data_IF_415231401046
#
_entry.id   IF_415231401046
#
_cell.length_a   1.000
_cell.length_b   1.000
_cell.length_c   1.000
_cell.angle_alpha   90.00
_cell.angle_beta   90.00
_cell.angle_gamma   90.00
#
_symmetry.space_group_name_H-M   'P 1'
#
loop_
_entity.id
_entity.type
_entity.pdbx_description
1 polymer ?
#
# COMPACT_ATOMS: atom_id res chain seq x y z
N UNK A 1 -4.32 -16.32 20.70
CA UNK A 1 -4.62 -15.57 19.25
C UNK A 1 -4.32 -13.66 19.64
N UNK A 2 -3.89 -13.24 18.50
CA UNK A 2 -3.99 -11.91 18.49
C UNK A 2 -5.41 -11.44 18.14
N UNK A 3 -5.68 -10.27 19.05
CA UNK A 3 -6.63 -9.38 18.58
C UNK A 3 -6.28 -8.47 17.35
N UNK A 4 -6.98 -8.18 16.37
CA UNK A 4 -7.16 -7.37 15.19
C UNK A 4 -7.75 -6.38 15.43
N UNK A 5 -7.39 -4.90 15.12
CA UNK A 5 -8.59 -3.66 15.05
C UNK A 5 -7.94 -2.95 13.97
N UNK A 6 -9.06 -2.57 12.96
CA UNK A 6 -8.96 -1.92 11.86
C UNK A 6 -9.37 -0.32 11.98
N UNK A 7 -8.00 0.28 11.59
CA UNK A 7 -7.97 1.31 11.82
C UNK A 7 -8.26 2.01 10.52
N UNK A 8 -8.98 2.78 10.28
CA UNK A 8 -9.44 4.02 9.19
C UNK A 8 -8.26 4.92 8.71
N UNK A 9 -7.67 4.59 7.18
CA UNK A 9 -7.03 5.77 6.57
C UNK A 9 -7.73 6.66 5.76
N UNK A 10 -6.77 7.96 5.98
CA UNK A 10 -7.64 8.74 4.93
C UNK A 10 -6.61 9.44 4.75
N UNK A 11 -6.56 10.40 4.07
CA UNK A 11 -6.08 11.27 2.70
C UNK A 11 -3.87 11.44 3.05
N UNK A 12 -3.75 11.94 4.19
CA UNK A 12 -2.50 11.65 4.76
C UNK A 12 -1.87 10.26 5.33
N UNK A 13 -2.96 8.92 5.20
CA UNK A 13 -2.75 8.11 6.06
C UNK A 13 -3.49 7.61 7.06
N UNK A 14 -2.70 6.70 8.42
CA UNK A 14 -3.34 6.49 9.54
C UNK A 14 -3.32 7.41 10.40
N UNK A 15 -4.17 7.96 11.28
CA UNK A 15 -4.21 9.31 12.06
C UNK A 15 -4.06 8.92 13.72
N UNK A 16 -2.09 8.99 13.84
CA UNK A 16 -2.07 8.90 14.85
C UNK A 16 -2.83 8.90 16.42
N UNK A 17 -3.90 9.69 16.21
CA UNK A 17 -5.00 9.85 17.31
C UNK A 17 -5.74 8.51 17.55
N UNK A 18 -6.12 7.83 16.40
CA UNK A 18 -6.90 7.24 16.48
C UNK A 18 -6.44 5.69 16.84
N UNK A 19 -5.01 5.70 16.86
CA UNK A 19 -4.30 4.41 17.03
C UNK A 19 -3.93 4.58 18.67
N UNK A 20 -3.73 6.34 19.22
CA UNK A 20 -3.73 6.12 20.57
C UNK A 20 -4.57 5.43 21.69
N UNK A 21 -5.63 6.07 21.01
CA UNK A 21 -7.40 5.43 21.32
C UNK A 21 -7.49 4.23 21.19
N UNK A 22 -6.84 3.36 20.18
CA UNK A 22 -7.49 2.23 20.34
C UNK A 22 -5.96 1.06 21.12
N UNK A 23 -4.38 2.37 21.64
CA UNK A 23 -3.77 1.54 22.33
C UNK A 23 -3.59 0.09 21.93
N UNK A 24 -2.87 -0.14 21.07
CA UNK A 24 -2.32 -1.33 20.61
C UNK A 24 -1.49 -1.62 20.83
N UNK A 25 -0.80 -2.84 20.66
CA UNK A 25 0.73 -3.14 21.21
C UNK A 25 1.29 -3.33 19.88
N UNK A 26 0.66 -3.40 18.75
CA UNK A 26 1.46 -3.56 17.39
C UNK A 26 0.87 -2.72 16.32
N UNK A 27 1.34 -1.89 15.20
CA UNK A 27 0.71 -1.14 14.55
C UNK A 27 1.31 -1.15 13.39
N UNK A 28 0.53 -2.17 11.64
CA UNK A 28 1.06 -2.05 11.19
C UNK A 28 0.23 -0.98 10.17
N UNK A 29 1.39 -0.96 8.83
CA UNK A 29 1.21 0.30 8.61
C UNK A 29 1.77 0.20 6.96
N UNK A 30 1.91 1.36 5.78
CA UNK A 30 2.35 1.02 4.84
C UNK A 30 2.58 2.46 4.29
N UNK A 31 3.55 3.34 4.85
CA UNK A 31 3.21 4.55 4.87
C UNK A 31 4.11 5.27 4.04
N UNK A 32 4.85 4.36 2.56
CA UNK A 32 5.44 4.91 1.66
C UNK A 32 4.39 5.04 0.35
N UNK A 33 3.94 4.17 0.72
CA UNK A 33 2.56 3.98 -0.19
C UNK A 33 1.52 3.06 -0.23
N UNK A 34 0.56 3.75 1.02
CA UNK A 34 -0.90 2.72 1.37
C UNK A 34 -1.43 2.09 0.40
N UNK A 35 -1.59 0.82 0.57
CA UNK A 35 -2.17 -0.17 -0.39
C UNK A 35 -3.76 0.00 -0.06
N UNK A 36 -5.24 0.60 -1.15
CA UNK A 36 -5.03 0.53 -2.37
C UNK A 36 -5.42 1.71 -2.78
N UNK A 37 -5.14 2.74 -1.75
CA UNK A 37 -5.44 4.06 -1.99
C UNK A 37 -4.15 5.31 -2.47
N UNK A 38 -2.85 4.25 -2.45
CA UNK A 38 -1.59 5.02 -3.06
C UNK A 38 -1.82 6.38 -1.95
N UNK A 39 -2.20 6.31 -1.10
CA UNK A 39 -1.19 7.89 -0.15
C UNK A 39 -0.15 7.14 0.08
N UNK A 40 0.66 8.66 0.48
CA UNK A 40 1.67 8.34 1.23
C UNK A 40 1.73 9.50 2.77
N UNK A 41 2.19 8.40 3.40
CA UNK A 41 2.02 9.45 4.90
C UNK A 41 3.13 10.05 5.40
N UNK A 42 3.05 11.61 5.55
CA UNK A 42 3.89 12.80 5.76
C UNK A 42 4.90 11.88 6.85
N UNK A 43 5.50 13.06 6.69
CA UNK A 43 6.51 12.34 7.73
C UNK A 43 6.52 13.30 9.16
N UNK A 44 5.36 13.86 9.32
CA UNK A 44 5.10 14.52 10.81
C UNK A 44 4.23 13.55 11.12
N UNK A 45 3.65 12.60 10.94
CA UNK A 45 2.60 11.41 10.97
C UNK A 45 3.47 10.66 11.47
N UNK A 46 4.62 9.98 10.39
CA UNK A 46 5.70 9.18 11.08
C UNK A 46 6.13 9.50 11.79
N UNK A 47 6.75 10.36 12.13
CA UNK A 47 7.31 10.72 13.82
C UNK A 47 6.28 10.65 15.03
N UNK A 48 5.15 11.46 14.60
CA UNK A 48 3.93 10.76 15.75
C UNK A 48 3.97 9.21 15.88
N UNK A 49 3.77 8.68 15.14
CA UNK A 49 3.72 7.28 15.36
C UNK A 49 4.85 6.65 16.12
N UNK A 50 5.78 7.53 15.67
CA UNK A 50 7.25 6.82 16.40
C UNK A 50 7.45 7.45 18.32
N UNK A 51 6.69 8.47 18.39
CA UNK A 51 6.84 9.14 19.55
C UNK A 51 5.68 8.31 20.10
N UNK A 52 4.50 7.86 19.35
CA UNK A 52 3.46 6.54 20.26
C UNK A 52 4.19 5.34 20.32
N UNK A 53 5.15 4.73 19.85
CA UNK A 53 6.04 3.54 19.93
C UNK A 53 6.66 3.35 21.50
N UNK A 54 7.26 4.92 21.15
CA UNK A 54 8.28 4.44 22.30
C UNK A 54 7.99 5.00 24.05
N UNK A 55 6.36 5.25 24.07
CA UNK A 55 5.73 5.37 25.38
C UNK A 55 5.50 4.38 26.19
N UNK A 56 5.56 3.16 25.64
CA UNK A 56 5.77 1.48 26.26
C UNK A 56 6.98 1.18 25.35
N UNK A 57 7.30 0.56 26.00
CA UNK A 57 8.11 -1.24 25.93
C UNK A 57 8.42 -2.21 24.73
N UNK A 58 6.88 -2.65 25.08
CA UNK A 58 7.03 -3.51 24.06
C UNK A 58 5.75 -3.13 22.97
N UNK A 59 5.82 -1.84 22.54
CA UNK A 59 5.46 -1.47 21.32
C UNK A 59 6.13 -1.58 20.30
N UNK A 60 5.55 -1.72 19.27
CA UNK A 60 6.17 -1.70 17.66
C UNK A 60 5.40 -1.63 16.98
N UNK A 61 5.95 -0.98 15.74
CA UNK A 61 5.80 -0.37 14.58
C UNK A 61 6.04 -1.64 13.21
N UNK A 62 4.97 -1.95 12.65
CA UNK A 62 5.93 -2.86 11.12
C UNK A 62 5.26 -1.59 10.30
N UNK A 63 6.19 -1.53 9.60
CA UNK A 63 6.52 -0.56 8.31
C UNK A 63 6.39 -2.09 6.93
N UNK A 64 5.50 -1.77 6.34
CA UNK A 64 5.61 -2.85 5.15
C UNK A 64 6.03 -2.06 3.60
N UNK A 65 6.84 -2.20 3.11
CA UNK A 65 7.56 -1.24 1.93
C UNK A 65 7.64 -2.27 1.21
N UNK A 66 6.79 -2.18 0.22
CA UNK A 66 6.14 -3.15 -1.14
C UNK A 66 6.36 -2.25 -2.80
N UNK A 67 6.97 -1.03 -2.55
CA UNK A 67 6.93 -0.25 -3.98
C UNK A 67 7.97 1.17 -4.04
N UNK A 68 8.07 1.86 -2.81
CA UNK A 68 8.58 3.14 -2.04
C UNK A 68 9.49 3.48 -3.32
N UNK A 69 10.72 2.39 -4.23
CA UNK A 69 11.32 2.69 -5.42
C UNK A 69 10.42 3.29 -6.85
N UNK A 70 9.88 3.42 -6.55
CA UNK A 70 8.49 3.68 -7.80
C UNK A 70 7.56 5.30 -7.29
N UNK A 71 8.27 6.63 -7.01
CA UNK A 71 7.90 7.49 -6.51
C UNK A 71 8.32 8.22 -8.31
N UNK A 72 7.54 8.93 -7.82
CA UNK A 72 7.52 10.12 -9.22
C UNK A 72 7.59 11.28 -9.31
N UNK A 73 6.84 11.69 -8.11
CA UNK A 73 6.41 13.62 -7.79
C UNK A 73 6.87 13.56 -6.39
N UNK A 74 7.58 14.38 -5.98
CA UNK A 74 7.92 15.10 -4.64
C UNK A 74 9.39 14.68 -4.04
N UNK A 75 9.78 14.78 -3.27
CA UNK A 75 11.07 14.36 -2.16
C UNK A 75 10.61 13.31 -2.04
N UNK A 76 11.87 12.76 -2.19
CA UNK A 76 11.70 11.16 -1.12
C UNK A 76 11.81 11.09 0.18
N UNK A 77 10.52 10.33 1.00
CA UNK A 77 10.48 11.00 2.44
C UNK A 77 11.08 9.72 3.08
N UNK A 78 12.09 9.64 3.96
CA UNK A 78 12.74 8.50 4.71
C UNK A 78 11.87 7.90 5.21
N UNK A 79 12.12 6.19 5.13
CA UNK A 79 11.43 5.30 5.77
C UNK A 79 11.08 5.31 7.61
N UNK A 80 10.02 5.11 8.41
CA UNK A 80 10.10 4.93 9.04
C UNK A 80 11.58 4.51 9.89
N UNK A 81 11.70 2.85 9.78
CA UNK A 81 13.05 2.70 10.05
C UNK A 81 14.35 3.15 9.59
N UNK A 82 14.51 3.84 8.91
CA UNK A 82 15.59 4.87 8.73
C UNK A 82 15.70 6.09 9.74
N UNK A 83 14.67 6.64 10.01
CA UNK A 83 14.79 7.32 11.13
C UNK A 83 14.39 7.26 12.72
N UNK A 84 14.01 5.72 12.73
CA UNK A 84 14.02 5.22 14.21
C UNK A 84 15.31 4.98 14.84
N UNK A 85 15.45 5.62 15.79
CA UNK A 85 16.98 5.56 16.62
C UNK A 85 16.57 4.66 18.38
N UNK A 86 15.54 4.49 18.00
CA UNK A 86 14.91 3.47 18.80
C UNK A 86 14.99 2.03 19.54
N UNK A 87 14.56 1.49 18.16
CA UNK A 87 14.42 0.42 17.82
C UNK A 87 13.29 -0.37 18.16
N UNK A 88 12.08 0.45 17.47
CA UNK A 88 10.73 0.00 17.30
C UNK A 88 10.02 0.02 15.90
N UNK A 89 11.19 0.06 14.95
CA UNK A 89 10.09 -0.66 13.39
C UNK A 89 10.68 -1.78 13.20
N UNK A 90 9.88 -2.65 12.83
CA UNK A 90 10.28 -4.07 12.16
C UNK A 90 10.06 -3.32 10.71
N UNK A 91 10.76 -3.57 10.02
CA UNK A 91 11.07 -3.02 7.95
C UNK A 91 10.47 -4.22 7.36
N UNK A 92 9.85 -3.96 6.40
CA UNK A 92 9.36 -5.44 5.93
C UNK A 92 9.06 -5.12 4.70
N UNK A 93 10.29 -5.59 3.50
CA UNK A 93 10.82 -5.37 1.61
C UNK A 93 10.23 -6.37 1.03
N UNK A 94 10.32 -6.02 -0.35
CA UNK A 94 10.11 -7.21 -0.97
C UNK A 94 10.92 -6.87 -2.49
N UNK A 95 11.76 -7.75 -2.66
CA UNK A 95 12.23 -7.66 -4.16
C UNK A 95 11.06 -7.72 -5.37
N UNK A 96 10.33 -8.32 -5.29
CA UNK A 96 8.72 -8.71 -6.27
C UNK A 96 8.35 -7.82 -7.18
N UNK A 97 8.70 -6.56 -6.55
CA UNK A 97 8.09 -5.60 -7.49
C UNK A 97 9.42 -4.86 -8.25
N UNK A 98 10.56 -4.81 -6.95
CA UNK A 98 11.64 -3.85 -7.64
C UNK A 98 12.89 -4.65 -8.50
N UNK A 99 12.56 -6.25 -8.77
CA UNK A 99 12.99 -6.92 -9.76
C UNK A 99 12.15 -7.27 -10.46
N UNK A 100 11.28 -8.43 -9.80
CA UNK A 100 10.51 -9.35 -10.73
C UNK A 100 9.81 -10.08 -10.18
N UNK A 101 8.51 -9.90 -10.49
CA UNK A 101 7.44 -10.64 -9.32
C UNK A 101 7.42 -12.29 -9.59
N UNK A 102 8.12 -12.84 -10.07
CA UNK A 102 8.55 -14.62 -10.22
C UNK A 102 9.70 -14.78 -9.65
N UNK A 103 10.22 -13.74 -8.95
CA UNK A 103 11.72 -13.96 -7.85
C UNK A 103 11.14 -14.56 -6.39
N UNK A 104 10.08 -13.96 -5.48
CA UNK A 104 9.40 -14.47 -4.81
C UNK A 104 10.09 -14.55 -3.09
N UNK A 105 10.90 -13.07 -3.39
CA UNK A 105 11.98 -12.93 -2.03
C UNK A 105 11.56 -11.70 -1.58
N UNK A 106 11.02 -11.53 -0.39
CA UNK A 106 11.25 -10.71 0.77
C UNK A 106 11.95 -10.81 1.77
N UNK A 107 12.38 -9.79 2.65
CA UNK A 107 13.04 -9.16 3.37
C UNK A 107 12.72 -8.83 4.67
N UNK A 108 13.20 -8.71 5.94
CA UNK A 108 12.66 -8.04 7.27
C UNK A 108 14.01 -7.90 7.77
N UNK A 109 14.01 -6.77 8.44
CA UNK A 109 14.68 -5.65 9.60
C UNK A 109 14.23 -5.83 10.82
N UNK A 110 14.84 -6.82 11.89
CA UNK A 110 14.21 -6.38 12.87
C UNK A 110 15.44 -5.55 14.12
N UNK A 111 14.26 -4.89 14.88
CA UNK A 111 15.04 -4.21 16.00
C UNK A 111 15.85 -5.68 16.65
N UNK A 112 17.14 -5.30 17.05
CA UNK A 112 18.41 -6.13 17.78
C UNK A 112 17.68 -7.10 18.85
N UNK A 113 16.44 -6.75 19.55
CA UNK A 113 16.30 -7.37 21.12
C UNK A 113 15.22 -8.78 20.34
N UNK A 114 14.64 -8.21 19.11
CA UNK A 114 13.85 -9.01 18.39
C UNK A 114 14.17 -10.09 17.49
N UNK A 115 15.28 -9.53 17.04
CA UNK A 115 16.40 -10.13 15.66
C UNK A 115 16.98 -11.69 16.56
N UNK A 116 17.24 -11.22 17.90
CA UNK A 116 17.67 -12.08 19.02
C UNK A 116 17.09 -13.24 19.64
N UNK A 117 15.54 -13.06 19.93
CA UNK A 117 14.54 -13.69 20.10
C UNK A 117 14.46 -14.78 18.95
N UNK A 118 14.12 -13.85 17.81
CA UNK A 118 14.13 -14.98 16.37
C UNK A 118 15.04 -15.79 16.22
N UNK A 119 16.35 -15.79 16.88
CA UNK A 119 17.27 -16.58 16.84
C UNK A 119 17.44 -17.35 17.44
N UNK A 120 17.03 -17.59 18.83
CA UNK A 120 16.86 -18.48 19.97
C UNK A 120 15.48 -19.30 19.65
N UNK A 121 14.48 -18.73 18.97
CA UNK A 121 13.10 -19.22 18.76
C UNK A 121 13.15 -20.00 17.39
N UNK A 122 13.01 -19.84 17.11
CA UNK A 122 13.03 -19.45 15.14
C UNK A 122 14.50 -19.99 14.37
N UNK A 123 15.96 -20.55 15.30
CA UNK A 123 16.94 -20.86 14.82
C UNK A 123 16.92 -21.95 13.99
N UNK A 124 16.01 -23.27 14.66
CA UNK A 124 16.02 -24.26 14.22
C UNK A 124 14.96 -24.85 12.85
N UNK A 125 14.60 -23.54 12.28
CA UNK A 125 13.71 -23.32 10.87
C UNK A 125 15.02 -23.03 9.47
N UNK A 126 14.75 -23.48 8.76
CA UNK A 126 15.47 -23.61 7.56
C UNK A 126 15.28 -22.62 6.57
N UNK A 127 16.38 -22.14 6.14
CA UNK A 127 15.85 -21.12 5.33
C UNK A 127 14.87 -21.07 3.79
N UNK A 128 14.07 -20.16 4.05
CA UNK A 128 12.80 -20.58 2.78
C UNK A 128 13.15 -20.16 1.19
N UNK A 129 14.46 -19.22 1.52
CA UNK A 129 14.88 -19.04 0.03
C UNK A 129 15.93 -19.86 0.13
N UNK A 130 16.21 -20.52 -0.90
CA UNK A 130 17.46 -20.97 -1.68
C UNK A 130 18.74 -20.13 -1.82
N UNK A 131 19.84 -21.09 -0.99
CA UNK A 131 20.55 -19.91 -0.92
C UNK A 131 21.81 -19.57 -2.60
N UNK A 132 21.23 -20.50 -3.24
CA UNK A 132 21.92 -20.00 -4.64
C UNK A 132 21.04 -18.79 -5.00
N UNK A 133 19.71 -18.37 -4.91
CA UNK A 133 19.04 -17.09 -5.46
C UNK A 133 19.98 -16.27 -4.45
N UNK A 134 19.66 -16.38 -3.18
CA UNK A 134 20.32 -15.58 -2.30
C UNK A 134 21.70 -15.24 -3.02
N UNK A 135 22.26 -15.88 -3.34
CA UNK A 135 23.63 -15.43 -4.25
C UNK A 135 24.11 -14.81 -5.28
N UNK A 136 22.92 -14.96 -6.15
CA UNK A 136 22.66 -14.43 -7.62
C UNK A 136 21.98 -12.95 -7.09
N UNK A 137 21.48 -12.76 -6.05
CA UNK A 137 20.75 -11.80 -5.45
C UNK A 137 21.83 -10.52 -5.21
N UNK A 138 22.53 -11.19 -3.98
CA UNK A 138 23.99 -10.56 -3.52
C UNK A 138 24.93 -9.88 -4.71
N UNK A 139 24.99 -10.88 -5.63
CA UNK A 139 26.26 -10.51 -7.11
C UNK A 139 25.03 -9.46 -7.40
N UNK A 140 23.74 -9.49 -7.48
CA UNK A 140 23.16 -8.09 -8.64
C UNK A 140 23.24 -7.00 -7.83
N UNK A 141 23.19 -7.24 -6.43
CA UNK A 141 23.08 -5.68 -5.53
C UNK A 141 24.71 -5.29 -5.67
N UNK A 142 26.02 -6.30 -5.19
CA UNK A 142 26.92 -5.87 -4.78
C UNK A 142 27.87 -5.19 -6.25
N UNK A 143 27.03 -5.92 -7.41
CA UNK A 143 28.06 -5.27 -8.61
C UNK A 143 27.57 -4.19 -8.85
N UNK A 144 26.30 -3.37 -8.70
CA UNK A 144 25.51 -2.68 -8.86
C UNK A 144 24.31 -2.50 -9.52
N UNK A 145 23.85 -3.90 -9.93
CA UNK A 145 23.17 -3.93 -11.47
C UNK A 145 21.66 -3.76 -10.73
N UNK A 146 21.36 -4.09 -9.54
CA UNK A 146 20.26 -3.52 -8.72
C UNK A 146 20.02 -2.30 -8.93
N UNK A 147 20.72 -0.79 -8.59
CA UNK A 147 20.44 0.30 -8.66
C UNK A 147 20.36 0.46 -10.59
N UNK A 148 21.20 0.48 -11.27
CA UNK A 148 20.73 0.35 -12.77
C UNK A 148 19.45 -0.30 -13.36
N UNK A 149 19.08 -1.06 -12.61
CA UNK A 149 17.76 -1.87 -13.02
C UNK A 149 16.75 -0.81 -12.38
N UNK A 150 16.70 -0.47 -11.38
CA UNK A 150 15.85 0.39 -10.61
C UNK A 150 15.51 1.82 -11.35
N UNK A 151 17.10 2.74 -11.88
CA UNK A 151 16.45 3.42 -12.08
C UNK A 151 16.39 3.70 -14.10
N UNK A 152 16.15 2.18 -14.67
CA UNK A 152 16.23 2.27 -15.44
C UNK A 152 14.21 2.18 -15.38
N UNK A 153 14.05 1.40 -14.91
CA UNK A 153 12.74 0.80 -14.42
C UNK A 153 12.11 1.88 -14.03
N UNK A 154 12.44 2.97 -13.33
CA UNK A 154 11.96 4.39 -12.41
C UNK A 154 11.43 5.51 -13.97
N UNK A 155 12.92 5.48 -14.89
CA UNK A 155 12.19 6.00 -15.94
C UNK A 155 11.01 4.99 -16.94
N UNK A 156 10.73 3.67 -17.43
CA UNK A 156 9.73 3.30 -17.81
C UNK A 156 8.38 3.41 -17.37
N UNK A 157 8.46 2.96 -15.66
CA UNK A 157 7.18 3.06 -15.27
C UNK A 157 7.03 4.91 -14.88
N UNK A 158 7.30 5.64 -14.69
CA UNK A 158 7.39 7.01 -15.05
C UNK A 158 6.81 7.22 -16.43
N UNK A 159 6.96 6.97 -17.71
CA UNK A 159 6.79 7.30 -18.50
C UNK A 159 4.92 6.98 -19.30
N UNK A 160 5.09 5.47 -18.80
CA UNK A 160 3.45 4.94 -18.42
C UNK A 160 2.76 4.92 -17.85
N UNK A 161 2.98 6.07 -16.33
CA UNK A 161 2.19 6.75 -15.50
C UNK A 161 1.42 7.96 -15.77
N UNK A 162 2.75 8.84 -16.85
CA UNK A 162 2.42 10.18 -17.48
C UNK A 162 1.65 9.93 -19.02
N UNK A 163 1.58 9.02 -19.29
CA UNK A 163 0.73 8.40 -20.44
C UNK A 163 -0.44 8.38 -20.14
N UNK A 164 -0.78 7.16 -19.31
CA UNK A 164 -2.28 6.95 -18.52
C UNK A 164 -2.80 8.36 -17.83
N UNK A 165 -2.55 9.23 -17.12
CA UNK A 165 -2.68 9.79 -16.30
C UNK A 165 -3.00 11.08 -17.55
N UNK A 166 -2.49 11.42 -18.74
CA UNK A 166 -2.47 12.13 -20.02
C UNK A 166 -4.32 11.81 -20.52
N UNK A 167 -4.16 10.48 -20.86
CA UNK A 167 -5.49 10.03 -21.67
C UNK A 167 -6.61 9.68 -20.73
N UNK A 168 -6.15 9.64 -19.35
CA UNK A 168 -7.67 9.81 -18.31
C UNK A 168 -8.26 10.80 -18.05
N UNK A 169 -6.98 12.35 -18.23
CA UNK A 169 -7.75 13.74 -17.89
C UNK A 169 -8.20 14.14 -19.17
N UNK A 170 -8.41 13.40 -20.52
CA UNK A 170 -9.14 13.43 -21.54
C UNK A 170 -10.64 12.95 -21.25
N UNK A 171 -11.10 12.42 -20.81
CA UNK A 171 -11.95 11.57 -20.44
C UNK A 171 -13.21 12.13 -19.90
N UNK A 172 -14.35 12.50 -20.17
CA UNK A 172 -15.59 12.83 -19.44
C UNK A 172 -16.03 12.22 -18.21
N UNK A 173 -16.00 11.06 -17.97
CA UNK A 173 -16.41 10.22 -17.10
C UNK A 173 -15.37 10.17 -15.94
N UNK A 174 -14.13 10.86 -16.18
CA UNK A 174 -13.01 10.91 -15.26
C UNK A 174 -13.45 11.60 -13.93
N UNK A 175 -14.31 11.73 -12.60
CA UNK A 175 -14.43 12.79 -11.91
C UNK A 175 -13.31 12.76 -10.81
N UNK A 176 -12.32 12.34 -10.43
CA UNK A 176 -11.02 12.31 -9.78
C UNK A 176 -10.22 11.52 -9.75
N UNK A 177 -8.56 11.55 -9.63
CA UNK A 177 -7.75 10.41 -9.97
C UNK A 177 -6.78 10.83 -8.38
N UNK A 178 -6.56 9.48 -7.74
CA UNK A 178 -6.06 9.36 -6.81
C UNK A 178 -4.38 8.46 -6.52
N UNK A 179 -3.67 8.80 -5.68
CA UNK A 179 -2.29 7.45 -5.77
C UNK A 179 -1.75 7.90 -7.25
N UNK A 180 -1.67 9.49 -7.39
CA UNK A 180 -1.17 9.49 -8.52
C UNK A 180 0.54 10.44 -8.58
N UNK A 181 1.10 9.76 -7.38
CA UNK A 181 2.53 10.22 -6.71
C UNK A 181 3.60 9.18 -6.74
N UNK A 182 3.14 7.70 -7.14
CA UNK A 182 3.85 6.61 -6.65
C UNK A 182 3.29 5.60 -7.21
N UNK A 183 4.21 4.39 -7.19
CA UNK A 183 3.15 2.78 -6.99
C UNK A 183 3.03 2.81 -8.79
N UNK A 184 2.58 1.43 -8.87
CA UNK A 184 2.04 0.48 -10.16
C UNK A 184 1.18 0.99 -10.67
N UNK A 185 -0.40 1.50 -9.74
CA UNK A 185 -1.67 1.86 -10.04
C UNK A 185 -1.81 2.77 -9.72
N UNK A 186 -3.09 3.32 -10.17
CA UNK A 186 -3.61 4.75 -9.91
C UNK A 186 -5.39 4.37 -9.46
N UNK A 187 -5.79 4.91 -8.81
CA UNK A 187 -7.27 5.05 -8.60
C UNK A 187 -8.13 5.67 -9.33
N UNK A 188 -8.90 5.54 -9.87
CA UNK A 188 -10.04 6.54 -10.70
C UNK A 188 -11.59 6.60 -10.24
N UNK A 189 -12.10 7.32 -9.77
CA UNK A 189 -13.50 7.58 -8.98
C UNK A 189 -13.85 8.21 -10.69
N UNK A 190 -15.54 7.33 -10.94
CA UNK A 190 -15.91 7.77 -12.08
C UNK A 190 -17.20 8.20 -11.83
N UNK A 191 -17.72 8.72 -13.19
CA UNK A 191 -18.94 9.65 -12.88
C UNK A 191 -20.13 8.59 -13.82
N UNK A 192 -20.48 7.93 -13.09
CA UNK A 192 -21.73 7.43 -13.81
C UNK A 192 -22.61 6.41 -12.83
N UNK A 193 -23.68 6.03 -12.92
CA UNK A 193 -24.59 5.63 -12.04
C UNK A 193 -24.39 3.90 -12.41
N UNK A 194 -23.66 3.60 -13.17
CA UNK A 194 -24.08 2.08 -12.68
C UNK A 194 -22.52 1.72 -11.53
N UNK A 195 -23.32 0.34 -11.28
CA UNK A 195 -22.33 -0.12 -9.96
C UNK A 195 -20.65 -0.39 -10.24
N UNK A 196 -19.78 -0.60 -9.42
CA UNK A 196 -18.60 -0.71 -9.40
C UNK A 196 -18.56 -2.36 -10.11
N UNK A 197 -18.69 -3.16 -9.22
CA UNK A 197 -19.12 -4.56 -9.77
C UNK A 197 -19.24 -4.79 -11.11
N UNK A 198 -20.61 -3.88 -11.23
CA UNK A 198 -21.19 -4.21 -12.80
C UNK A 198 -19.91 -3.60 -13.98
N UNK A 199 -19.46 -2.31 -13.71
CA UNK A 199 -18.23 -2.15 -14.52
C UNK A 199 -17.00 -3.18 -14.65
N UNK A 200 -16.76 -3.91 -13.55
CA UNK A 200 -15.79 -4.73 -13.43
C UNK A 200 -16.00 -5.72 -14.42
N UNK A 201 -17.29 -6.46 -14.33
CA UNK A 201 -17.96 -7.35 -14.50
C UNK A 201 -17.89 -7.31 -16.58
N UNK A 202 -17.96 -6.20 -16.75
CA UNK A 202 -18.29 -5.25 -18.13
C UNK A 202 -17.14 -5.52 -18.65
N UNK A 203 -15.89 -5.01 -17.90
CA UNK A 203 -14.55 -5.16 -18.41
C UNK A 203 -13.87 -6.15 -18.57
N UNK A 204 -14.15 -7.27 -17.79
CA UNK A 204 -13.82 -8.47 -17.69
C UNK A 204 -14.12 -9.66 -19.01
N UNK A 205 -15.39 -9.13 -19.60
CA UNK A 205 -16.38 -9.54 -20.26
C UNK A 205 -15.82 -9.33 -21.83
N UNK A 206 -14.95 -7.66 -22.07
CA UNK A 206 -14.19 -7.46 -22.69
C UNK A 206 -12.88 -7.83 -22.89
N UNK A 207 -12.04 -8.32 -21.91
CA UNK A 207 -11.25 -8.88 -22.06
C UNK A 207 -9.80 -8.39 -21.25
N UNK A 208 -10.72 -7.52 -20.22
CA UNK A 208 -9.87 -6.18 -19.83
C UNK A 208 -9.98 -6.62 -17.96
N UNK A 209 -8.79 -6.42 -17.08
CA UNK A 209 -9.33 -6.90 -15.63
C UNK A 209 -8.99 -5.63 -15.07
N UNK A 210 -10.10 -4.83 -13.89
CA UNK A 210 -9.89 -3.63 -13.63
C UNK A 210 -10.32 -4.30 -11.90
N UNK A 211 -9.95 -3.57 -10.77
CA UNK A 211 -10.87 -4.16 -9.44
C UNK A 211 -11.57 -2.75 -8.87
N UNK A 212 -12.41 -2.92 -8.22
CA UNK A 212 -13.26 -1.63 -7.49
C UNK A 212 -12.76 -1.27 -5.65
N UNK A 213 -12.71 -0.88 -5.67
CA UNK A 213 -12.29 -0.63 -4.20
C UNK A 213 -12.77 -1.13 -3.11
N UNK A 214 -14.29 -1.42 -3.33
CA UNK A 214 -15.12 -1.99 -2.40
C UNK A 214 -14.31 -3.55 -2.00
N UNK A 215 -14.02 -4.10 -3.27
CA UNK A 215 -13.31 -5.14 -2.64
C UNK A 215 -11.71 -5.19 -1.32
N UNK A 216 -11.56 -3.81 -1.20
CA UNK A 216 -10.97 -3.89 -0.24
C UNK A 216 -11.48 -3.20 1.35
N UNK A 217 -12.28 -2.81 0.93
CA UNK A 217 -13.09 -1.80 2.11
C UNK A 217 -13.80 -2.80 2.83
N UNK A 218 -13.38 -3.10 4.38
CA UNK A 218 -14.09 -3.89 5.27
C UNK A 218 -15.03 -2.98 5.87
N UNK A 219 -15.74 -3.91 6.16
CA UNK A 219 -17.70 -2.99 6.38
C UNK A 219 -17.84 -3.50 7.79
N UNK A 220 -17.96 -2.46 8.49
CA UNK A 220 -18.43 -2.50 10.25
C UNK A 220 -19.09 -3.65 10.46
N UNK A 221 -19.95 -4.22 9.83
CA UNK A 221 -20.73 -5.60 10.35
C UNK A 221 -19.80 -6.67 10.36
N UNK A 222 -18.60 -6.85 9.71
CA UNK A 222 -17.42 -7.87 9.84
C UNK A 222 -16.59 -7.51 11.32
N UNK A 223 -16.68 -6.06 11.56
CA UNK A 223 -16.03 -5.72 12.82
C UNK A 223 -16.46 -6.45 14.28
N UNK A 224 -17.76 -6.59 14.17
CA UNK A 224 -18.93 -6.87 15.23
C UNK A 224 -18.69 -8.27 15.24
N UNK A 225 -18.44 -9.25 15.03
CA UNK A 225 -17.80 -10.49 15.35
C UNK A 225 -16.46 -10.50 16.49
N UNK A 226 -15.65 -9.26 16.59
CA UNK A 226 -14.53 -9.44 17.66
C UNK A 226 -15.05 -8.49 18.51
N UNK A 227 -15.68 -7.78 18.75
CA UNK A 227 -15.81 -6.78 19.79
C UNK A 227 -17.03 -7.09 21.04
N UNK A 228 -16.34 -7.91 21.38
CA UNK A 228 -17.12 -8.59 23.04
C UNK A 228 -16.17 -7.64 24.26
N UNK A 229 -16.53 -7.02 24.75
CA UNK A 229 -16.20 -6.17 25.83
C UNK A 229 -15.00 -4.76 25.52
N UNK A 230 -15.51 -3.89 25.66
CA UNK A 230 -15.19 -2.32 26.20
C UNK A 230 -15.23 -0.90 25.20
N UNK A 231 -16.24 -0.51 25.28
CA UNK A 231 -16.67 1.15 25.79
C UNK A 231 -18.02 1.44 25.50
N UNK A 232 -19.04 1.73 26.05
CA UNK A 232 -19.56 2.64 25.92
C UNK A 232 -19.42 3.76 26.40
N UNK A 233 -19.38 4.62 25.93
CA UNK A 233 -19.17 6.17 25.56
C UNK A 233 -18.33 6.25 24.60
N UNK A 234 -18.82 6.77 22.97
CA UNK A 234 -18.02 7.29 22.41
C UNK A 234 -19.06 7.53 21.32
N UNK A 235 -20.04 9.23 21.46
CA UNK A 235 -20.60 9.64 20.31
C UNK A 235 -20.05 9.48 19.11
N UNK A 236 -20.92 9.54 17.71
CA UNK A 236 -20.75 9.26 16.49
C UNK A 236 -20.86 10.27 16.39
N UNK A 237 -19.59 10.44 16.00
CA UNK A 237 -19.80 12.19 14.94
C UNK A 237 -19.21 11.62 13.65
N UNK A 238 -20.66 11.98 12.77
CA UNK A 238 -20.08 11.94 11.13
C UNK A 238 -19.26 13.01 10.73
N UNK A 239 -18.32 12.46 10.50
CA UNK A 239 -17.13 13.01 9.74
C UNK A 239 -17.35 12.67 8.45
N UNK A 240 -17.17 13.92 7.64
CA UNK A 240 -17.29 14.01 5.92
C UNK A 240 -16.00 13.64 5.94
N UNK A 241 -15.88 12.41 5.57
CA UNK A 241 -14.55 11.80 4.72
C UNK A 241 -14.63 10.63 4.11
N UNK A 242 -13.97 10.51 2.58
CA UNK A 242 -14.99 9.32 1.60
C UNK A 242 -14.49 7.58 1.61
N UNK A 243 -13.39 7.71 2.75
CA UNK A 243 -12.71 6.36 2.66
C UNK A 243 -12.95 5.43 4.33
N UNK A 244 -13.74 6.43 5.08
CA UNK A 244 -13.83 5.49 6.55
C UNK A 244 -14.98 4.68 6.97
N UNK A 245 -14.61 4.12 6.27
CA UNK A 245 -15.45 2.48 6.40
C UNK A 245 -16.90 2.80 5.40
N UNK A 246 -17.00 3.65 4.79
CA UNK A 246 -18.44 3.77 4.17
C UNK A 246 -17.87 3.80 2.57
N UNK A 247 -18.52 2.62 1.80
CA UNK A 247 -18.55 2.71 0.51
C UNK A 247 -18.93 3.71 -0.37
N UNK A 248 -17.78 4.23 -1.17
CA UNK A 248 -17.81 5.55 -2.00
C UNK A 248 -19.42 5.58 -2.86
N UNK A 249 -19.89 7.02 -2.67
CA UNK A 249 -21.23 7.01 -3.23
C UNK A 249 -21.10 6.62 -5.21
N UNK A 250 -19.67 7.01 -5.19
CA UNK A 250 -19.34 6.84 -7.04
C UNK A 250 -18.45 5.91 -7.12
N UNK A 251 -18.47 4.98 -8.20
CA UNK A 251 -17.57 3.81 -8.22
C UNK A 251 -16.08 4.26 -8.33
N UNK A 252 -15.00 3.42 -7.63
CA UNK A 252 -13.89 3.80 -7.69
C UNK A 252 -13.13 2.54 -7.65
N UNK A 253 -12.26 2.76 -9.21
CA UNK A 253 -11.82 1.84 -9.91
C UNK A 253 -10.12 1.96 -9.92
N UNK A 254 -9.69 0.70 -9.38
CA UNK A 254 -8.32 0.34 -9.50
C UNK A 254 -7.75 0.45 -10.83
N UNK A 255 -6.68 1.24 -11.75
CA UNK A 255 -6.10 0.67 -12.58
C UNK A 255 -4.27 0.93 -12.34
N UNK A 256 -4.09 -0.85 -12.69
CA UNK A 256 -2.74 -1.40 -12.81
C UNK A 256 -2.03 -0.86 -14.37
N UNK A 257 -0.96 -0.42 -14.13
CA UNK A 257 -0.34 -0.01 -15.71
C UNK A 257 0.87 -0.89 -15.64
N UNK A 258 1.85 -1.25 -14.53
CA UNK A 258 3.38 -1.78 -14.66
C UNK A 258 3.82 -2.49 -15.81
N UNK A 259 2.63 -3.31 -15.78
CA UNK A 259 2.64 -4.38 -17.05
C UNK A 259 2.67 -4.10 -18.82
N UNK A 260 1.65 -3.17 -18.77
CA UNK A 260 1.53 -2.78 -19.93
C UNK A 260 1.89 -1.65 -21.20
N UNK A 261 1.54 -1.85 -21.84
CA UNK A 261 2.40 -0.69 -23.17
C UNK A 261 1.68 0.17 -23.44
N UNK A 262 1.77 1.12 -23.84
CA UNK A 262 0.65 2.56 -24.18
C UNK A 262 0.02 1.99 -24.81
N UNK A 263 -0.11 1.23 -26.08
CA UNK A 263 -1.12 0.52 -26.92
C UNK A 263 -2.28 -0.22 -26.46
N UNK A 264 -1.57 -0.61 -25.44
CA UNK A 264 -2.62 -1.41 -24.39
C UNK A 264 -3.38 -0.61 -23.38
N UNK A 265 -2.51 0.33 -22.67
CA UNK A 265 -2.83 1.07 -21.48
C UNK A 265 -4.58 2.18 -22.82
N UNK A 266 -3.98 2.65 -24.41
CA UNK A 266 -4.94 3.40 -24.81
C UNK A 266 -6.26 2.30 -25.12
N UNK A 267 -6.00 0.93 -26.20
CA UNK A 267 -6.89 -0.03 -25.97
C UNK A 267 -7.86 -0.48 -24.31
N UNK A 268 -7.30 -0.38 -22.93
CA UNK A 268 -7.93 -0.95 -22.21
C UNK A 268 -8.95 0.97 -22.14
N UNK A 269 -8.46 1.67 -22.06
CA UNK A 269 -9.07 3.14 -21.84
C UNK A 269 -10.12 3.26 -23.04
N UNK A 270 -10.15 3.08 -24.07
CA UNK A 270 -11.12 3.02 -25.28
C UNK A 270 -12.43 2.06 -24.72
N UNK A 271 -12.06 0.22 -24.21
CA UNK A 271 -13.03 -0.49 -23.77
C UNK A 271 -13.94 0.40 -22.94
N UNK A 272 -13.27 0.95 -21.78
CA UNK A 272 -13.62 1.70 -20.60
C UNK A 272 -14.67 2.96 -21.26
N UNK A 273 -14.22 3.27 -22.23
CA UNK A 273 -14.90 4.51 -22.63
C UNK A 273 -16.61 4.01 -23.33
N UNK A 274 -16.60 2.37 -23.58
CA UNK A 274 -17.87 1.64 -24.00
C UNK A 274 -18.61 1.32 -22.88
N UNK A 275 -18.48 0.83 -21.75
CA UNK A 275 -18.51 0.63 -20.77
C UNK A 275 -19.17 1.62 -19.41
N UNK A 276 -18.50 2.53 -19.63
CA UNK A 276 -18.87 4.03 -18.29
C UNK A 276 -19.56 4.71 -19.09
#
# INVERSE_FOLDING_TARGET
GYQMTLVSVEEDGIDPQKVRNYDPDVVYIMPSHQFPLGTVMPLKQRLELLKWALEKEERYLIEDDHDSEYRYRGKPIPSLQSVDHFEKVIYIGTFSKSIAPSLRISYMVLPPELLKRYHEKCGFYSTTVPKIQQEILRAFIEEGHFERHLNKMRGIYRAKHDFLLAELKKRSWVEKIYGDHAGLHVLVQVNTEKKETEICDLAEKQGIRIYGISEYVVRKSEQSCNETVRNKNASIESEKNNFAGTVPHKPILLLGYGRLGEDEIQKGLLILDTII
#
